data_IF_515989523312
#
_entry.id   IF_515989523312
#
_cell.length_a   1.000
_cell.length_b   1.000
_cell.length_c   1.000
_cell.angle_alpha   90.00
_cell.angle_beta   90.00
_cell.angle_gamma   90.00
#
_symmetry.space_group_name_H-M   'P 1'
#
loop_
_entity.id
_entity.type
_entity.pdbx_description
1 polymer ?
#
# COMPACT_ATOMS: atom_id res chain seq x y z
N UNK A 1 1.02 -28.91 20.31
CA UNK A 1 -0.14 -28.27 20.25
C UNK A 1 -0.09 -27.09 20.95
N UNK A 2 0.56 -27.03 22.26
CA UNK A 2 1.17 -25.93 22.97
C UNK A 2 1.48 -25.08 21.66
N UNK A 3 2.45 -25.72 20.92
CA UNK A 3 3.06 -24.23 19.35
C UNK A 3 2.21 -23.83 18.70
N UNK A 4 1.26 -24.74 18.11
CA UNK A 4 0.14 -23.40 17.12
C UNK A 4 -0.47 -22.54 18.38
N UNK A 5 -0.75 -22.58 19.17
CA UNK A 5 -1.35 -21.87 20.56
C UNK A 5 -0.58 -20.49 20.24
N UNK A 6 1.10 -20.90 20.46
CA UNK A 6 1.87 -19.64 20.57
C UNK A 6 2.03 -18.78 19.25
N UNK A 7 2.07 -19.71 18.46
CA UNK A 7 2.49 -18.70 16.90
C UNK A 7 1.31 -17.98 16.64
N UNK A 8 -0.06 -18.57 17.34
CA UNK A 8 -1.24 -17.59 16.60
C UNK A 8 -0.94 -16.20 17.61
N UNK A 9 -0.51 -16.68 19.02
CA UNK A 9 -0.33 -15.32 20.12
C UNK A 9 0.59 -14.73 19.31
N UNK A 10 1.81 -14.96 18.53
CA UNK A 10 2.66 -14.37 17.98
C UNK A 10 2.09 -13.54 16.98
N UNK A 11 1.44 -14.02 15.99
CA UNK A 11 0.72 -13.81 14.75
C UNK A 11 -0.22 -12.77 15.51
N UNK A 12 -0.94 -12.56 16.24
CA UNK A 12 -1.75 -11.43 17.10
C UNK A 12 -0.80 -10.17 17.35
N UNK A 13 -0.05 -10.65 18.33
CA UNK A 13 0.56 -9.69 18.61
C UNK A 13 1.70 -8.53 17.49
N UNK A 14 2.27 -9.52 16.56
CA UNK A 14 2.56 -9.02 15.14
C UNK A 14 1.74 -7.76 14.46
N UNK A 15 0.59 -8.72 14.69
CA UNK A 15 -0.58 -7.82 13.73
C UNK A 15 -1.24 -6.62 14.61
N UNK A 16 -1.69 -6.57 15.84
CA UNK A 16 -1.69 -5.03 16.70
C UNK A 16 -0.59 -4.56 16.58
N UNK A 17 0.50 -5.02 16.49
CA UNK A 17 2.05 -3.61 16.62
C UNK A 17 1.67 -3.38 15.29
N UNK A 18 2.09 -3.97 14.40
CA UNK A 18 1.51 -3.22 13.06
C UNK A 18 0.50 -2.31 13.05
N UNK A 19 -0.74 -2.91 12.67
CA UNK A 19 -2.15 -1.88 12.94
C UNK A 19 -1.99 -0.48 13.55
N UNK A 20 -1.08 -0.51 14.95
CA UNK A 20 -0.80 0.81 15.73
C UNK A 20 0.23 1.40 14.93
N UNK A 21 0.93 0.94 14.79
CA UNK A 21 2.26 1.78 13.63
C UNK A 21 1.52 2.43 12.48
N UNK A 22 0.74 1.55 12.24
CA UNK A 22 0.19 2.31 10.87
C UNK A 22 -0.85 3.60 11.13
N UNK A 23 -1.67 3.13 12.11
CA UNK A 23 -2.50 4.04 12.40
C UNK A 23 -2.17 5.54 13.39
N UNK A 24 -0.80 5.29 13.77
CA UNK A 24 -0.35 6.58 14.62
C UNK A 24 0.70 7.51 13.90
N UNK A 25 0.05 6.95 12.07
CA UNK A 25 1.47 7.76 11.06
C UNK A 25 0.19 7.83 10.36
N UNK A 26 -0.07 8.81 10.10
CA UNK A 26 -0.62 9.48 8.96
C UNK A 26 -0.18 9.33 7.22
N UNK A 27 0.69 9.73 7.38
CA UNK A 27 1.74 9.65 5.80
C UNK A 27 2.15 7.92 6.03
N UNK A 28 2.17 6.96 6.82
CA UNK A 28 2.64 5.65 6.04
C UNK A 28 0.75 5.19 6.15
N UNK A 29 -0.06 5.62 6.62
CA UNK A 29 -1.55 5.34 6.33
C UNK A 29 -1.74 5.76 4.88
N UNK A 30 -1.80 6.76 4.58
CA UNK A 30 -1.82 7.16 3.22
C UNK A 30 -0.91 6.60 2.27
N UNK A 31 -0.14 6.57 1.87
CA UNK A 31 0.63 5.95 1.59
C UNK A 31 0.29 3.68 1.85
N UNK A 32 -0.24 3.48 2.26
CA UNK A 32 -0.71 2.25 2.25
C UNK A 32 -1.85 2.19 1.76
N UNK A 33 -2.56 3.05 1.94
CA UNK A 33 -4.01 3.05 1.19
C UNK A 33 -3.85 3.06 -0.48
N UNK A 34 -3.00 4.17 -1.04
CA UNK A 34 -2.64 4.15 -2.13
C UNK A 34 -2.03 3.00 -2.89
N UNK A 35 -0.83 2.34 -1.92
CA UNK A 35 -0.56 1.20 -2.47
C UNK A 35 -1.74 -0.27 -2.64
N UNK A 36 -2.15 -0.13 -1.90
CA UNK A 36 -3.46 -1.07 -1.77
C UNK A 36 -4.45 -1.00 -2.87
N UNK A 37 -4.87 0.51 -3.38
CA UNK A 37 -5.36 0.67 -3.86
C UNK A 37 -4.96 0.13 -5.65
N UNK A 38 -3.81 0.26 -5.42
CA UNK A 38 -3.41 -0.15 -6.89
C UNK A 38 -3.39 -2.21 -6.82
N UNK A 39 -3.64 -2.48 -6.28
CA UNK A 39 -3.71 -3.83 -6.05
C UNK A 39 -5.38 -4.05 -6.51
N UNK A 40 -6.24 -3.10 -6.00
CA UNK A 40 -7.68 -3.42 -6.08
C UNK A 40 -8.01 -3.09 -7.75
N UNK A 41 -7.23 -2.01 -8.25
CA UNK A 41 -7.82 -0.99 -9.26
C UNK A 41 -7.96 -1.20 -10.08
N UNK A 42 -8.19 -2.61 -10.92
CA UNK A 42 -8.78 -3.45 -11.59
C UNK A 42 -9.81 -4.35 -11.90
N UNK A 43 -10.18 -4.16 -10.25
CA UNK A 43 -11.49 -5.59 -9.68
C UNK A 43 -10.91 -6.68 -9.50
N UNK A 44 -9.38 -7.09 -9.83
CA UNK A 44 -9.05 -8.54 -9.86
C UNK A 44 -7.74 -8.38 -9.18
N UNK A 45 -7.74 -9.47 -8.02
CA UNK A 45 -6.38 -9.41 -6.91
C UNK A 45 -5.32 -10.24 -7.81
N UNK A 46 -4.46 -9.57 -8.39
CA UNK A 46 -3.29 -10.46 -8.65
C UNK A 46 -2.35 -11.04 -7.78
N UNK A 47 -2.01 -12.26 -7.28
CA UNK A 47 -1.42 -13.00 -6.68
C UNK A 47 0.32 -12.20 -7.05
N UNK A 48 1.07 -11.81 -7.64
CA UNK A 48 1.70 -11.43 -7.49
C UNK A 48 1.92 -9.76 -7.49
N UNK A 49 1.00 -8.65 -7.88
CA UNK A 49 0.68 -7.57 -7.32
C UNK A 49 0.43 -7.67 -5.65
N UNK A 50 -0.24 -8.64 -4.53
CA UNK A 50 -0.33 -9.01 -3.69
C UNK A 50 1.03 -8.79 -2.95
N UNK A 51 1.71 -10.47 -3.78
CA UNK A 51 3.03 -10.07 -3.20
C UNK A 51 4.30 -9.36 -2.81
N UNK A 52 4.10 -8.29 -4.04
CA UNK A 52 4.33 -7.15 -4.32
C UNK A 52 4.58 -6.20 -2.89
N UNK A 53 2.91 -5.56 -3.02
CA UNK A 53 2.63 -5.27 -1.78
C UNK A 53 3.42 -5.61 -0.63
N UNK A 54 2.86 -6.74 -0.04
CA UNK A 54 3.93 -7.39 0.76
C UNK A 54 5.00 -6.93 0.78
N UNK A 55 6.05 -7.88 -0.25
CA UNK A 55 7.35 -7.24 -0.16
C UNK A 55 7.79 -5.93 0.57
N UNK A 56 7.16 -4.57 0.05
CA UNK A 56 7.04 -3.33 -0.12
C UNK A 56 7.08 -3.14 1.72
N UNK A 57 5.61 -4.09 1.81
CA UNK A 57 5.35 -3.46 3.47
C UNK A 57 6.57 -4.18 3.75
N UNK A 58 7.50 -5.31 4.18
CA UNK A 58 8.52 -5.95 4.70
C UNK A 58 9.55 -5.17 4.67
N UNK A 59 9.71 -4.74 3.62
CA UNK A 59 11.42 -3.62 3.27
C UNK A 59 11.46 -2.39 2.93
N UNK A 60 10.55 -1.80 3.15
CA UNK A 60 10.20 -0.85 3.29
C UNK A 60 9.75 0.12 4.71
N UNK A 61 8.70 -0.79 4.74
CA UNK A 61 8.17 -0.11 5.83
C UNK A 61 8.26 -1.13 7.34
N UNK A 62 9.07 -1.99 7.29
CA UNK A 62 8.71 -3.00 8.54
C UNK A 62 7.74 -4.03 9.01
N UNK A 63 6.79 -3.82 8.43
CA UNK A 63 5.84 -4.82 8.31
C UNK A 63 5.64 -6.39 8.50
N UNK A 64 6.00 -7.22 8.63
CA UNK A 64 6.32 -8.57 8.54
C UNK A 64 4.65 -9.47 7.81
N UNK A 65 5.19 -10.11 7.35
CA UNK A 65 3.95 -10.88 6.16
C UNK A 65 3.17 -10.98 7.50
N UNK A 66 2.89 -11.74 8.39
CA UNK A 66 2.13 -12.40 9.41
C UNK A 66 0.94 -11.30 9.63
N UNK A 67 1.55 -10.45 9.52
CA UNK A 67 0.74 -8.78 10.11
C UNK A 67 0.10 -8.05 8.74
N UNK A 68 0.58 -8.31 7.79
CA UNK A 68 -0.06 -7.36 6.56
C UNK A 68 -1.62 -8.22 6.27
N UNK A 69 -2.35 -9.27 6.96
CA UNK A 69 -3.68 -9.51 6.76
C UNK A 69 -4.43 -8.38 7.59
N UNK A 70 -3.81 -7.97 8.71
CA UNK A 70 -4.43 -7.47 9.67
C UNK A 70 -4.30 -5.74 9.27
N UNK A 71 -3.53 -5.39 8.70
CA UNK A 71 -3.08 -4.01 7.98
C UNK A 71 -4.27 -3.94 7.04
N UNK A 72 -4.37 -5.00 6.41
CA UNK A 72 -5.56 -4.72 5.09
C UNK A 72 -6.77 -4.91 5.42
N UNK A 73 -6.79 -5.39 6.73
CA UNK A 73 -8.39 -5.73 7.43
C UNK A 73 -8.53 -3.63 7.83
N UNK A 74 -7.39 -3.40 8.40
CA UNK A 74 -7.70 -2.16 8.78
C UNK A 74 -7.52 -0.96 7.78
N UNK A 75 -6.85 -0.77 6.53
CA UNK A 75 -6.98 -0.06 5.73
C UNK A 75 -8.17 -0.52 4.86
N UNK A 76 -9.10 -1.37 4.76
CA UNK A 76 -10.36 -1.43 4.44
C UNK A 76 -11.24 -0.83 5.31
N UNK A 77 -11.26 -0.99 6.45
CA UNK A 77 -12.43 0.23 7.17
C UNK A 77 -12.00 1.33 7.15
N UNK A 78 -11.34 1.99 6.86
CA UNK A 78 -11.00 3.32 6.68
C UNK A 78 -10.80 3.82 5.72
N UNK A 79 -10.68 3.06 4.50
CA UNK A 79 -10.71 3.52 2.99
C UNK A 79 -12.05 3.77 2.43
N UNK A 80 -13.04 3.66 3.20
CA UNK A 80 -14.43 3.65 3.01
C UNK A 80 -14.45 5.46 3.17
N UNK A 81 -13.95 6.16 4.17
CA UNK A 81 -13.94 7.73 4.71
C UNK A 81 -12.79 8.82 3.54
N UNK A 82 -11.72 7.68 2.66
CA UNK A 82 -10.55 8.44 2.97
C UNK A 82 -10.56 8.21 0.71
N UNK A 83 -10.57 9.34 0.22
CA UNK A 83 -10.46 9.48 -1.36
C UNK A 83 -8.61 9.16 -1.67
N UNK A 84 -8.74 8.75 -2.60
CA UNK A 84 -7.01 8.35 -3.22
C UNK A 84 -6.60 10.47 -3.21
N UNK A 85 -8.02 10.96 -3.49
CA UNK A 85 -7.01 12.44 -3.67
C UNK A 85 -6.91 13.25 -2.22
N UNK A 86 -7.51 12.74 -1.15
CA UNK A 86 -7.44 12.74 -0.06
C UNK A 86 -6.26 12.01 0.44
N UNK A 87 -5.25 10.78 0.43
CA UNK A 87 -4.49 10.00 0.81
C UNK A 87 -3.57 10.77 0.23
N UNK A 88 -3.41 11.49 -1.27
CA UNK A 88 -2.34 12.06 -1.72
C UNK A 88 -2.07 13.42 -1.25
N UNK A 89 -3.31 14.43 -0.81
CA UNK A 89 -2.81 15.52 -0.16
C UNK A 89 -2.15 15.14 1.39
N UNK A 90 -1.95 14.19 1.75
CA UNK A 90 -1.18 14.19 2.85
C UNK A 90 0.71 14.39 2.62
N UNK A 91 0.57 13.46 1.51
CA UNK A 91 2.06 13.78 0.62
C UNK A 91 2.18 15.25 0.21
N UNK A 92 1.45 15.96 -0.05
CA UNK A 92 1.60 17.51 -0.83
C UNK A 92 2.46 18.03 -0.40
N UNK A 93 3.08 18.06 1.12
CA UNK A 93 3.82 18.66 1.73
C UNK A 93 5.36 17.95 2.11
N UNK A 94 5.77 16.65 1.65
CA UNK A 94 6.38 15.74 1.94
C UNK A 94 7.80 16.20 1.17
N UNK A 95 8.88 15.28 1.02
CA UNK A 95 9.82 15.84 0.39
C UNK A 95 9.73 15.36 -1.14
N UNK A 96 10.33 15.70 -1.85
CA UNK A 96 10.47 15.24 -3.45
C UNK A 96 10.56 13.54 -3.38
N UNK A 97 11.91 13.63 -2.74
CA UNK A 97 12.37 12.39 -2.81
C UNK A 97 11.15 11.06 -2.45
N UNK A 98 10.41 11.77 -0.69
CA UNK A 98 9.44 10.58 -0.13
C UNK A 98 7.98 10.69 -1.34
N UNK A 99 8.03 11.59 -2.24
CA UNK A 99 6.76 11.46 -3.36
C UNK A 99 7.03 10.74 -4.29
N UNK A 100 8.27 10.57 -5.10
CA UNK A 100 9.19 9.99 -5.66
C UNK A 100 9.16 8.59 -5.72
N UNK A 101 9.39 7.74 -4.54
CA UNK A 101 9.53 6.97 -3.93
C UNK A 101 7.72 6.52 -3.99
N UNK A 102 6.75 6.94 -2.92
CA UNK A 102 5.52 6.98 -3.11
C UNK A 102 5.22 5.92 -4.46
N UNK A 103 5.30 7.04 -5.61
CA UNK A 103 4.88 6.82 -7.37
C UNK A 103 5.92 5.39 -7.30
N UNK A 104 6.73 5.54 -7.24
CA UNK A 104 7.77 4.22 -7.47
C UNK A 104 7.24 3.29 -7.22
N UNK A 105 6.95 3.04 -5.72
CA UNK A 105 6.21 1.37 -5.26
C UNK A 105 4.88 1.92 -6.12
N UNK A 106 4.00 2.54 -6.04
CA UNK A 106 2.78 2.15 -7.14
C UNK A 106 3.17 1.79 -8.61
N UNK A 107 4.34 2.07 -8.98
CA UNK A 107 4.59 1.30 -10.43
C UNK A 107 5.32 0.08 -10.04
N UNK A 108 5.84 -0.15 -9.12
CA UNK A 108 6.26 -2.11 -8.97
C UNK A 108 5.19 -2.71 -8.48
N UNK A 109 4.08 -2.33 -8.12
CA UNK A 109 2.76 -3.01 -7.66
C UNK A 109 2.27 -3.26 -9.34
N UNK A 110 2.41 -2.40 -9.85
CA UNK A 110 1.23 -2.40 -11.15
C UNK A 110 1.94 -3.40 -11.90
N UNK A 111 3.26 -3.10 -12.46
CA UNK A 111 4.23 -4.15 -12.73
C UNK A 111 4.68 -5.47 -12.57
N UNK A 112 4.27 -5.78 -11.58
CA UNK A 112 4.39 -7.32 -10.79
C UNK A 112 3.76 -8.19 -11.48
N UNK A 113 3.20 -8.23 -12.57
CA UNK A 113 2.56 -9.38 -12.92
C UNK A 113 2.53 -9.02 -14.39
N UNK A 114 3.61 -8.17 -14.37
CA UNK A 114 3.96 -8.24 -16.18
C UNK A 114 2.65 -7.43 -17.07
N UNK A 115 1.47 -7.43 -15.94
CA UNK A 115 0.61 -6.29 -17.20
C UNK A 115 -0.21 -5.14 -16.44
N UNK A 116 0.62 -4.02 -16.38
CA UNK A 116 0.08 -3.10 -16.10
C UNK A 116 -1.38 -2.32 -17.13
N UNK A 117 -2.80 -2.60 -16.27
CA UNK A 117 -3.48 -2.16 -16.74
C UNK A 117 -4.25 -0.67 -16.57
N UNK A 118 -5.09 -0.26 -17.26
CA UNK A 118 -5.88 0.87 -17.38
C UNK A 118 -6.09 1.81 -16.33
N UNK A 119 -6.91 1.26 -15.66
CA UNK A 119 -7.27 1.28 -14.39
C UNK A 119 -5.89 1.57 -12.91
N UNK A 120 -5.17 1.09 -13.22
CA UNK A 120 -4.27 1.22 -12.17
C UNK A 120 -2.85 1.66 -12.91
N UNK A 121 -3.25 2.30 -13.84
CA UNK A 121 -1.98 3.58 -14.80
C UNK A 121 -2.79 4.36 -14.32
N UNK A 122 -4.40 4.85 -14.60
CA UNK A 122 -4.90 5.96 -14.39
C UNK A 122 -4.92 6.35 -13.39
N UNK A 123 -4.94 5.40 -11.82
CA UNK A 123 -5.11 5.67 -10.74
C UNK A 123 -3.31 6.21 -10.27
N UNK A 124 -1.97 5.57 -10.95
CA UNK A 124 -0.82 6.11 -10.30
C UNK A 124 -0.52 7.43 -11.33
N UNK A 125 -1.10 8.03 -12.25
CA UNK A 125 -1.00 9.37 -12.91
C UNK A 125 -1.67 9.97 -12.44
N UNK A 126 -2.90 9.86 -12.01
CA UNK A 126 -3.55 10.86 -11.13
C UNK A 126 -2.99 11.41 -9.99
N UNK A 127 -2.55 10.19 -9.32
CA UNK A 127 -1.52 10.64 -8.00
C UNK A 127 -0.22 11.25 -7.94
N UNK A 128 0.51 11.19 -8.99
CA UNK A 128 1.59 11.81 -9.11
C UNK A 128 1.16 12.85 -9.80
N UNK A 129 0.50 13.28 -10.99
CA UNK A 129 -0.12 14.70 -10.79
C UNK A 129 -0.24 15.70 -10.15
N UNK A 130 -0.82 15.22 -9.10
CA UNK A 130 -0.83 15.66 -7.66
C UNK A 130 0.09 16.18 -6.87
N UNK A 131 0.91 15.39 -7.15
CA UNK A 131 1.91 15.79 -6.64
C UNK A 131 3.88 15.94 -6.99
N UNK A 132 2.68 16.31 -8.34
CA UNK A 132 4.29 17.40 -9.04
C UNK A 132 4.69 16.49 -10.34
N UNK A 133 4.33 15.13 -10.48
CA UNK A 133 5.08 14.37 -10.39
C UNK A 133 4.12 13.92 -11.91
N UNK A 134 5.14 13.87 -13.67
CA UNK A 134 4.87 13.17 -14.46
C UNK A 134 5.15 11.69 -14.69
N UNK A 135 3.85 10.47 -14.64
CA UNK A 135 4.82 9.56 -15.46
C UNK A 135 4.23 9.05 -16.42
N UNK A 136 4.99 8.47 -17.29
CA UNK A 136 4.82 8.56 -19.56
C UNK A 136 3.96 7.25 -19.09
N UNK A 137 3.12 7.84 -20.29
CA UNK A 137 2.02 6.34 -20.71
C UNK A 137 3.06 5.09 -21.32
N UNK A 138 2.43 4.01 -20.71
CA UNK A 138 3.16 2.75 -21.25
C UNK A 138 2.73 2.00 -22.46
N UNK A 139 4.01 2.47 -23.42
CA UNK A 139 3.41 2.19 -24.81
C UNK A 139 3.22 0.74 -25.05
#
# INVERSE_FOLDING_TARGET
MSYGFIGKIKDMIARDKAVRMVADDPALTAELILLFRVVLADGQVSEQELAKFKEICATAFGIPPEAVEGVGEYLGDISYETSSQQAADVFAEMSAERKQLLVEHMLQIAGADHRTTKPELDLIQAVAAKLGFEVAPVA
#
